data_IF_247926101885
#
_entry.id   IF_247926101885
#
_cell.length_a   1.000
_cell.length_b   1.000
_cell.length_c   1.000
_cell.angle_alpha   90.00
_cell.angle_beta   90.00
_cell.angle_gamma   90.00
#
_symmetry.space_group_name_H-M   'P 1'
#
loop_
_entity.id
_entity.type
_entity.pdbx_description
1 polymer ?
#
# COMPACT_ATOMS: atom_id res chain seq x y z
N UNK A 1 26.85 -1.96 -48.23
CA UNK A 1 25.59 -3.11 -48.33
C UNK A 1 25.23 -2.86 -46.66
N UNK A 2 24.72 -2.14 -46.11
CA UNK A 2 24.38 -1.97 -44.79
C UNK A 2 23.00 -3.02 -44.51
N UNK A 3 23.23 -4.19 -43.71
CA UNK A 3 22.19 -5.41 -43.77
C UNK A 3 20.81 -4.77 -43.36
N UNK A 4 20.06 -5.12 -43.78
CA UNK A 4 18.40 -4.78 -43.62
C UNK A 4 18.27 -5.28 -42.19
N UNK A 5 18.88 -6.17 -41.42
CA UNK A 5 18.57 -5.96 -39.71
C UNK A 5 19.18 -5.14 -39.39
N UNK A 6 20.04 -4.05 -39.29
CA UNK A 6 20.19 -3.17 -39.02
C UNK A 6 19.29 -1.79 -38.53
N UNK A 7 18.67 -1.76 -39.21
CA UNK A 7 17.39 -0.63 -39.60
C UNK A 7 16.48 -0.76 -38.82
N UNK A 8 15.92 -2.54 -38.62
CA UNK A 8 14.73 -3.05 -37.91
C UNK A 8 15.13 -3.17 -36.15
N UNK A 9 16.63 -3.51 -35.69
CA UNK A 9 17.15 -3.01 -34.43
C UNK A 9 17.06 -1.46 -34.14
N UNK A 10 17.36 -0.63 -34.57
CA UNK A 10 17.31 1.03 -34.89
C UNK A 10 16.04 1.23 -33.90
N UNK A 11 14.60 0.65 -35.28
CA UNK A 11 13.32 0.82 -34.82
C UNK A 11 13.02 0.36 -33.59
N UNK A 12 13.27 -0.80 -33.44
CA UNK A 12 13.01 -1.38 -31.75
C UNK A 12 13.60 -0.62 -30.85
N UNK A 13 15.12 -0.08 -30.88
CA UNK A 13 15.56 0.42 -30.50
C UNK A 13 15.28 2.18 -29.74
N UNK A 14 14.28 2.28 -30.92
CA UNK A 14 13.52 4.15 -30.50
C UNK A 14 12.15 3.46 -30.11
N UNK A 15 11.62 3.03 -30.35
CA UNK A 15 10.44 1.67 -29.65
C UNK A 15 10.53 1.57 -28.34
N UNK A 16 11.36 0.95 -28.01
CA UNK A 16 11.89 0.94 -26.82
C UNK A 16 12.36 1.89 -25.38
N UNK A 17 12.62 3.20 -26.73
CA UNK A 17 13.28 4.45 -25.76
C UNK A 17 11.47 4.98 -25.85
N UNK A 18 10.83 4.83 -26.89
CA UNK A 18 9.39 5.25 -26.58
C UNK A 18 8.93 4.58 -25.41
N UNK A 19 8.80 3.45 -25.11
CA UNK A 19 7.96 2.87 -24.46
C UNK A 19 9.04 2.95 -22.73
N UNK A 20 9.98 2.99 -22.62
CA UNK A 20 10.78 3.84 -21.65
C UNK A 20 9.92 5.11 -21.19
N UNK A 21 10.13 5.85 -21.83
CA UNK A 21 9.81 7.23 -21.86
C UNK A 21 8.14 7.70 -21.37
N UNK A 22 7.23 6.27 -21.87
CA UNK A 22 5.90 6.18 -21.55
C UNK A 22 6.42 5.80 -19.67
N UNK A 23 7.01 4.58 -19.72
CA UNK A 23 7.00 4.06 -18.60
C UNK A 23 7.31 4.95 -17.25
N UNK A 24 8.38 5.78 -17.49
CA UNK A 24 8.79 6.98 -17.29
C UNK A 24 7.66 8.26 -16.66
N UNK A 25 7.07 8.71 -17.12
CA UNK A 25 6.20 9.29 -17.72
C UNK A 25 4.54 9.02 -16.88
N UNK A 26 4.45 8.00 -17.30
CA UNK A 26 3.77 6.72 -15.82
C UNK A 26 3.65 6.73 -14.44
N UNK A 27 5.17 6.71 -14.26
CA UNK A 27 5.65 7.24 -12.50
C UNK A 27 5.42 8.48 -12.60
N UNK A 28 4.63 8.69 -11.09
CA UNK A 28 3.95 10.10 -10.65
C UNK A 28 5.50 10.07 -10.05
N UNK A 29 6.49 9.85 -9.69
CA UNK A 29 7.87 10.60 -9.30
C UNK A 29 8.99 10.90 -10.42
N UNK A 30 8.89 10.79 -11.19
CA UNK A 30 9.20 10.82 -12.82
C UNK A 30 9.99 12.24 -12.93
N UNK A 31 9.40 13.18 -12.55
CA UNK A 31 8.80 14.55 -12.55
C UNK A 31 9.81 15.14 -11.34
N UNK A 32 10.06 14.41 -10.56
CA UNK A 32 10.61 14.93 -9.04
C UNK A 32 11.94 14.21 -9.11
N UNK A 33 12.12 13.35 -9.65
CA UNK A 33 13.89 12.70 -10.34
C UNK A 33 14.51 13.29 -10.85
N UNK A 34 13.37 14.34 -11.79
CA UNK A 34 14.62 15.49 -13.13
C UNK A 34 14.25 16.99 -12.59
N UNK A 35 13.76 17.14 -11.35
CA UNK A 35 13.34 18.47 -10.90
C UNK A 35 12.45 19.06 -11.32
N UNK A 36 11.84 18.44 -12.26
CA UNK A 36 10.62 19.37 -12.87
C UNK A 36 9.34 19.40 -11.88
N UNK A 37 8.29 20.14 -12.17
CA UNK A 37 7.27 20.47 -11.57
C UNK A 37 6.09 19.60 -12.62
N UNK A 38 5.41 19.52 -11.65
CA UNK A 38 3.89 18.44 -11.94
C UNK A 38 3.14 19.39 -13.19
N UNK A 39 3.39 20.38 -13.39
CA UNK A 39 2.86 21.29 -14.73
C UNK A 39 4.07 21.30 -15.80
N UNK A 40 5.08 21.24 -15.42
CA UNK A 40 6.16 21.15 -16.57
C UNK A 40 6.11 19.79 -17.01
N UNK A 41 6.18 18.79 -16.32
CA UNK A 41 6.05 17.70 -16.77
C UNK A 41 5.10 16.69 -17.70
N UNK A 42 3.72 17.68 -17.52
CA UNK A 42 2.87 17.57 -18.74
C UNK A 42 3.00 18.43 -19.72
N UNK A 43 3.96 19.33 -19.75
CA UNK A 43 3.83 19.60 -21.25
C UNK A 43 5.10 19.00 -22.09
N UNK A 44 6.05 18.28 -21.67
CA UNK A 44 6.77 17.56 -22.28
C UNK A 44 5.82 16.18 -23.05
N UNK A 45 4.66 15.66 -22.34
CA UNK A 45 3.83 14.84 -23.09
C UNK A 45 3.79 14.99 -24.63
N UNK A 46 3.18 16.29 -24.96
CA UNK A 46 2.81 16.79 -26.63
C UNK A 46 4.29 16.65 -26.85
N UNK A 47 5.42 17.46 -26.44
CA UNK A 47 6.47 17.07 -27.05
C UNK A 47 7.07 16.03 -27.50
N UNK A 48 6.94 14.79 -26.78
CA UNK A 48 7.64 13.71 -26.60
C UNK A 48 6.86 12.68 -28.11
N UNK A 49 4.97 13.10 -28.02
CA UNK A 49 4.82 12.75 -29.18
C UNK A 49 5.08 12.82 -30.67
N UNK A 50 4.89 14.68 -30.28
CA UNK A 50 5.35 15.09 -31.75
C UNK A 50 7.21 14.45 -32.25
N UNK A 51 7.95 14.43 -31.25
CA UNK A 51 9.30 13.78 -31.39
C UNK A 51 9.33 12.78 -32.70
N UNK A 52 8.44 11.75 -31.70
CA UNK A 52 7.81 10.25 -31.87
C UNK A 52 7.55 10.50 -33.56
N UNK A 53 6.58 11.24 -33.40
CA UNK A 53 5.91 11.38 -34.95
C UNK A 53 6.48 11.77 -35.84
N UNK A 54 8.09 13.01 -36.09
CA UNK A 54 8.68 13.58 -36.95
C UNK A 54 10.00 11.98 -37.01
N UNK A 55 10.54 11.48 -35.81
CA UNK A 55 10.71 10.48 -36.03
C UNK A 55 10.82 9.28 -36.75
N UNK A 56 9.14 8.93 -36.69
CA UNK A 56 8.70 8.33 -37.73
C UNK A 56 8.80 8.22 -39.20
N UNK A 57 8.76 10.03 -39.16
CA UNK A 57 8.43 10.41 -40.48
C UNK A 57 9.96 10.72 -40.86
N UNK A 58 11.18 11.10 -40.38
CA UNK A 58 12.06 11.31 -41.12
C UNK A 58 13.09 9.83 -41.51
N UNK A 59 12.52 8.71 -41.15
CA UNK A 59 12.99 7.65 -41.16
C UNK A 59 12.28 6.85 -42.71
N UNK A 60 11.47 7.53 -43.63
CA UNK A 60 10.86 6.46 -44.32
C UNK A 60 11.65 7.19 -45.73
N UNK A 61 12.78 7.04 -45.98
CA UNK A 61 12.81 7.55 -47.29
C UNK A 61 12.37 6.77 -48.58
N UNK A 62 12.25 5.44 -48.31
CA UNK A 62 12.31 4.28 -49.51
C UNK A 62 11.19 3.36 -48.47
N UNK A 63 10.40 3.18 -48.66
CA UNK A 63 9.38 2.09 -47.85
C UNK A 63 7.89 2.00 -48.61
N UNK A 64 7.57 0.93 -49.40
CA UNK A 64 6.37 0.66 -49.76
C UNK A 64 4.70 1.52 -49.27
N UNK A 65 4.14 2.08 -49.49
CA UNK A 65 2.70 2.69 -48.81
C UNK A 65 2.01 1.82 -48.36
N UNK A 66 2.18 0.28 -48.89
CA UNK A 66 1.37 -0.83 -48.01
C UNK A 66 2.01 -1.43 -46.56
N UNK A 67 3.54 -1.10 -46.72
CA UNK A 67 3.92 -1.29 -45.28
C UNK A 67 3.79 -0.02 -44.05
N UNK A 68 4.05 1.42 -44.45
CA UNK A 68 3.54 2.16 -43.82
C UNK A 68 1.77 1.92 -43.29
N UNK A 69 0.79 1.46 -43.89
CA UNK A 69 0.00 1.04 -43.52
C UNK A 69 -0.37 0.00 -42.57
N UNK A 70 0.45 -0.92 -42.48
CA UNK A 70 0.62 -1.59 -41.52
C UNK A 70 1.24 -1.66 -40.47
N UNK A 71 2.46 -0.44 -40.46
CA UNK A 71 2.95 -0.13 -39.68
C UNK A 71 2.07 0.84 -38.34
N UNK A 72 1.13 1.55 -38.80
CA UNK A 72 -0.05 2.33 -38.53
C UNK A 72 -0.61 1.68 -37.55
N UNK A 73 -1.42 0.54 -37.69
CA UNK A 73 -1.88 0.01 -36.80
C UNK A 73 -1.61 -1.07 -35.71
N UNK A 74 -0.10 -0.96 -36.03
CA UNK A 74 0.91 -1.38 -34.96
C UNK A 74 1.17 -0.08 -33.69
N UNK A 75 1.26 0.83 -34.25
CA UNK A 75 1.47 2.49 -33.17
C UNK A 75 0.01 2.70 -32.97
N UNK A 76 -1.13 2.58 -33.58
CA UNK A 76 -2.56 2.85 -32.70
C UNK A 76 -2.79 1.99 -32.06
N UNK A 77 -2.56 0.53 -32.37
CA UNK A 77 -2.87 -0.50 -30.78
C UNK A 77 -2.10 0.08 -29.80
N UNK A 78 -0.73 0.30 -29.95
CA UNK A 78 0.52 0.75 -28.93
C UNK A 78 -0.25 1.94 -28.31
N UNK A 79 -0.85 2.78 -28.76
CA UNK A 79 -1.61 4.12 -28.33
C UNK A 79 -2.35 4.33 -27.65
N UNK A 80 -3.69 2.94 -28.37
CA UNK A 80 -4.68 2.53 -27.62
C UNK A 80 -4.37 1.87 -26.46
N UNK A 81 -3.48 0.85 -26.01
CA UNK A 81 -3.37 0.63 -24.85
C UNK A 81 -2.60 1.48 -24.16
N UNK A 82 -1.98 2.53 -24.55
CA UNK A 82 -1.55 3.46 -23.47
C UNK A 82 -2.19 4.54 -23.10
N UNK A 83 -3.65 4.92 -23.65
CA UNK A 83 -4.49 5.72 -23.79
C UNK A 83 -5.62 4.83 -22.89
N UNK A 84 -5.55 3.71 -22.72
CA UNK A 84 -6.48 2.55 -21.36
C UNK A 84 -5.66 2.84 -20.27
N UNK A 85 -4.46 2.46 -20.33
CA UNK A 85 -3.47 2.35 -18.98
C UNK A 85 -3.29 3.86 -18.26
N UNK A 86 -3.15 4.78 -19.18
CA UNK A 86 -3.71 6.18 -18.54
C UNK A 86 -4.87 6.49 -17.94
N UNK A 87 -5.87 5.90 -18.69
CA UNK A 87 -7.24 6.87 -18.56
C UNK A 87 -7.39 5.35 -17.13
N UNK A 88 -7.45 4.39 -16.90
CA UNK A 88 -7.35 3.64 -15.84
C UNK A 88 -6.03 3.60 -15.04
N UNK A 89 -5.28 4.88 -15.17
CA UNK A 89 -4.04 5.02 -14.28
C UNK A 89 -4.06 4.76 -12.65
N UNK A 90 -5.10 5.46 -12.16
CA UNK A 90 -5.73 5.14 -10.51
C UNK A 90 -6.13 3.85 -10.39
N UNK A 91 -7.12 3.16 -11.00
CA UNK A 91 -7.42 1.59 -10.81
C UNK A 91 -6.24 0.70 -11.02
N UNK A 92 -5.23 0.77 -12.24
CA UNK A 92 -4.46 -0.32 -12.24
C UNK A 92 -3.10 0.28 -11.02
N UNK A 93 -3.22 1.13 -10.57
CA UNK A 93 -2.04 1.55 -8.82
C UNK A 93 -2.76 0.66 -8.02
N UNK A 94 -4.15 1.03 -7.82
CA UNK A 94 -4.95 -0.21 -6.77
C UNK A 94 -4.69 -1.74 -6.85
N UNK A 95 -4.81 -2.01 -8.35
CA UNK A 95 -4.58 -3.61 -8.56
C UNK A 95 -2.89 -3.80 -8.40
N UNK A 96 -2.38 -2.83 -8.59
CA UNK A 96 -0.71 -3.20 -8.53
C UNK A 96 -0.73 -3.19 -6.68
N UNK A 97 -1.06 -2.22 -5.66
CA UNK A 97 -1.11 -2.11 -4.88
C UNK A 97 -1.62 -3.22 -3.81
N UNK A 98 -2.66 -3.82 -4.57
CA UNK A 98 -3.29 -5.26 -3.63
C UNK A 98 -2.17 -6.35 -4.15
N UNK A 99 -1.62 -6.35 -5.68
CA UNK A 99 -0.58 -7.77 -5.98
C UNK A 99 0.58 -7.24 -5.08
N UNK A 100 1.09 -6.36 -4.86
CA UNK A 100 2.37 -6.06 -4.24
C UNK A 100 1.97 -6.52 -2.70
N UNK A 101 0.57 -5.62 -2.28
CA UNK A 101 0.09 -6.17 -0.61
C UNK A 101 -0.14 -7.49 -0.50
N UNK A 102 -0.40 -8.67 -1.43
CA UNK A 102 -0.55 -9.69 -1.44
C UNK A 102 0.63 -10.64 -0.63
N UNK A 103 1.99 -9.79 -1.31
CA UNK A 103 3.24 -10.10 -0.74
C UNK A 103 3.70 -9.65 0.54
N UNK A 104 2.90 -8.46 1.58
CA UNK A 104 3.27 -8.33 2.60
C UNK A 104 1.80 -7.38 3.67
N UNK A 105 1.19 -8.74 3.72
CA UNK A 105 -0.17 -8.04 4.21
C UNK A 105 -0.37 -7.61 5.34
N UNK A 106 1.05 -6.61 5.94
CA UNK A 106 0.91 -5.55 7.29
C UNK A 106 0.91 -4.07 7.20
N UNK A 107 0.95 -3.74 5.69
CA UNK A 107 0.79 -2.46 5.40
C UNK A 107 -0.18 -1.44 5.45
N UNK A 108 -0.88 -0.39 5.93
CA UNK A 108 -1.49 0.27 6.18
C UNK A 108 -1.41 1.14 5.20
N UNK A 109 -3.06 2.08 4.47
CA UNK A 109 -2.64 3.14 3.72
C UNK A 109 -3.36 3.86 4.18
N UNK A 110 -2.41 4.67 4.61
CA UNK A 110 -2.50 6.17 6.13
C UNK A 110 -2.29 7.15 5.14
N UNK A 111 -4.12 7.42 5.80
CA UNK A 111 -4.52 8.96 4.63
C UNK A 111 -4.17 9.82 5.85
N UNK A 112 -2.70 10.49 5.69
CA UNK A 112 -2.03 10.97 6.80
C UNK A 112 -2.52 12.50 6.99
N UNK A 113 -3.68 13.06 6.42
CA UNK A 113 -4.13 14.25 6.59
C UNK A 113 -5.36 14.34 6.81
N UNK A 114 -6.08 13.34 7.33
CA UNK A 114 -7.64 13.20 7.78
C UNK A 114 -8.20 12.96 9.11
N UNK A 115 -6.85 12.24 9.38
CA UNK A 115 -7.54 11.79 11.12
C UNK A 115 -8.11 10.28 10.58
N UNK A 116 -7.66 10.02 9.60
CA UNK A 116 -8.41 8.67 9.29
C UNK A 116 -7.42 7.62 8.80
N UNK A 117 -7.58 6.21 9.21
CA UNK A 117 -6.54 5.31 8.91
C UNK A 117 -7.75 3.90 8.00
N UNK A 118 -6.84 3.61 7.05
CA UNK A 118 -7.51 2.64 6.33
C UNK A 118 -6.59 1.43 6.82
N UNK A 119 -7.28 0.34 6.90
CA UNK A 119 -6.83 -0.87 6.96
C UNK A 119 -7.59 -2.03 6.32
N UNK A 120 -6.67 -3.00 5.59
CA UNK A 120 -6.60 -4.25 4.51
C UNK A 120 -7.16 -5.64 5.34
N UNK A 121 -8.34 -6.15 5.24
CA UNK A 121 -8.48 -7.24 5.46
C UNK A 121 -7.35 -8.42 5.20
N UNK A 122 -6.07 -8.67 5.59
CA UNK A 122 -5.32 -10.24 5.43
C UNK A 122 -5.75 -11.22 5.19
N UNK A 123 -4.92 -11.91 4.22
CA UNK A 123 -5.45 -13.41 3.33
C UNK A 123 -6.27 -14.48 4.36
N UNK A 124 -5.92 -13.88 6.10
CA UNK A 124 -6.34 -14.99 6.66
C UNK A 124 -8.21 -14.83 7.08
N UNK A 125 -8.12 -13.37 6.35
CA UNK A 125 -9.39 -13.02 6.66
C UNK A 125 -9.99 -11.95 7.92
N UNK A 126 -8.70 -12.11 8.56
CA UNK A 126 -8.71 -10.88 9.81
C UNK A 126 -8.26 -9.59 9.17
N UNK A 127 -8.30 -8.65 10.39
CA UNK A 127 -7.51 -7.29 10.61
C UNK A 127 -6.54 -6.82 11.33
N UNK A 128 -5.33 -6.87 10.72
CA UNK A 128 -4.18 -6.80 11.36
C UNK A 128 -3.82 -5.68 10.92
N UNK A 129 -3.84 -4.88 12.80
CA UNK A 129 -3.40 -3.28 12.40
C UNK A 129 -1.87 -3.23 12.75
N UNK A 130 -0.95 -2.76 12.39
CA UNK A 130 0.71 -2.13 12.70
C UNK A 130 0.54 -0.93 13.93
N UNK A 131 0.89 -1.27 15.17
CA UNK A 131 0.32 -0.44 15.73
C UNK A 131 1.56 -0.27 16.58
N UNK A 132 2.27 1.18 17.35
CA UNK A 132 2.60 1.59 18.02
C UNK A 132 2.49 1.41 19.41
N UNK A 133 3.14 0.55 20.66
CA UNK A 133 2.43 0.34 21.46
C UNK A 133 3.45 0.79 22.87
N UNK A 134 3.91 2.03 23.43
CA UNK A 134 5.15 2.16 24.50
C UNK A 134 6.06 2.66 23.13
N UNK A 135 5.82 3.16 21.93
CA UNK A 135 7.21 2.74 21.44
C UNK A 135 7.66 1.66 20.89
N UNK A 136 7.08 0.19 20.73
CA UNK A 136 7.20 -1.10 20.43
C UNK A 136 6.25 -0.47 19.26
N UNK A 137 6.57 -1.20 17.68
CA UNK A 137 5.84 -1.63 16.93
C UNK A 137 5.52 -3.06 17.06
N UNK A 138 4.10 -3.36 16.75
CA UNK A 138 4.09 -4.90 17.03
C UNK A 138 2.27 -5.09 16.48
N UNK A 139 2.19 -6.51 15.66
CA UNK A 139 0.85 -6.63 14.66
C UNK A 139 -0.36 -6.50 16.08
N UNK A 140 -1.35 -5.80 16.09
CA UNK A 140 -2.56 -5.76 16.45
C UNK A 140 -3.95 -6.65 16.20
N UNK A 141 -4.63 -7.50 16.43
CA UNK A 141 -5.55 -7.86 15.57
C UNK A 141 -7.17 -7.38 15.98
N UNK A 142 -7.92 -6.89 14.92
CA UNK A 142 -9.07 -6.04 15.44
C UNK A 142 -10.23 -7.14 15.86
N UNK A 143 -10.30 -6.91 16.85
CA UNK A 143 -11.08 -7.95 17.48
C UNK A 143 -12.39 -6.80 18.83
N UNK A 144 -13.65 -6.30 18.03
CA UNK A 144 -14.42 -6.25 18.83
C UNK A 144 -15.24 -7.10 19.95
N UNK A 145 -14.62 -7.83 20.31
CA UNK A 145 -14.84 -9.30 21.13
C UNK A 145 -14.69 -8.74 22.42
N UNK A 146 -13.16 -8.11 21.90
CA UNK A 146 -12.34 -7.91 23.56
C UNK A 146 -12.67 -6.92 24.18
N UNK A 147 -13.56 -6.49 25.28
CA UNK A 147 -13.36 -5.37 26.00
C UNK A 147 -12.32 -4.39 25.97
N UNK A 148 -11.18 -4.88 25.97
CA UNK A 148 -9.86 -4.14 26.12
C UNK A 148 -9.01 -4.28 25.42
N UNK A 149 -8.13 -4.05 24.67
CA UNK A 149 -6.47 -3.51 24.38
C UNK A 149 -5.90 -5.29 25.01
N UNK A 150 -5.65 -6.44 24.57
CA UNK A 150 -5.19 -7.49 25.03
C UNK A 150 -3.61 -7.38 24.31
N UNK A 151 -3.10 -7.40 25.27
CA UNK A 151 -1.28 -7.90 24.56
C UNK A 151 -0.92 -9.25 24.88
N UNK A 152 -0.40 -9.82 24.04
CA UNK A 152 0.24 -10.77 24.33
C UNK A 152 1.54 -10.79 25.54
N UNK A 153 1.72 -11.73 26.35
CA UNK A 153 3.24 -11.99 27.40
C UNK A 153 4.38 -11.35 26.57
N UNK A 154 4.47 -11.74 25.23
CA UNK A 154 5.85 -11.89 24.58
C UNK A 154 5.91 -10.28 24.05
N UNK A 155 4.77 -9.62 23.97
CA UNK A 155 4.24 -8.23 22.86
C UNK A 155 4.69 -7.09 24.27
N UNK A 156 4.19 -7.73 25.59
CA UNK A 156 4.18 -6.89 26.44
C UNK A 156 5.71 -6.20 27.00
N UNK A 157 6.21 -7.73 27.09
CA UNK A 157 7.19 -7.54 27.07
C UNK A 157 8.59 -6.52 26.12
N UNK A 158 8.24 -6.76 25.31
CA UNK A 158 8.40 -5.79 23.98
C UNK A 158 8.25 -4.22 24.16
N UNK A 159 7.29 -4.00 24.36
CA UNK A 159 6.64 -2.32 25.48
C UNK A 159 7.07 -1.86 26.22
N UNK A 160 8.23 -3.04 26.79
CA UNK A 160 9.13 -2.47 28.18
C UNK A 160 8.16 -2.49 29.16
N UNK A 161 7.00 -3.25 29.28
CA UNK A 161 6.18 -3.54 30.32
C UNK A 161 7.14 -4.78 31.33
N UNK A 162 7.17 -4.68 32.76
CA UNK A 162 7.70 -5.70 33.69
C UNK A 162 7.08 -6.47 33.81
N UNK A 163 6.95 -7.60 32.71
CA UNK A 163 5.76 -8.70 32.92
C UNK A 163 6.23 -10.35 33.91
N UNK A 164 7.19 -9.75 34.63
CA UNK A 164 7.75 -10.38 35.86
C UNK A 164 6.89 -9.92 36.94
N UNK A 165 6.80 -9.08 37.24
CA UNK A 165 6.19 -8.50 38.83
C UNK A 165 4.58 -8.12 38.51
N UNK A 166 3.42 -9.12 37.34
CA UNK A 166 1.92 -8.66 37.12
C UNK A 166 1.64 -9.40 37.86
N UNK A 167 1.02 -9.64 38.47
CA UNK A 167 -0.08 -10.36 39.22
C UNK A 167 -1.24 -10.88 37.94
N UNK A 168 -1.15 -12.05 37.19
CA UNK A 168 -2.03 -12.64 36.69
C UNK A 168 -3.52 -13.15 37.37
N UNK A 169 -4.09 -12.10 37.84
CA UNK A 169 -5.26 -12.30 38.58
C UNK A 169 -6.57 -12.23 38.66
N UNK A 170 -6.63 -11.79 37.19
CA UNK A 170 -8.08 -11.46 36.27
C UNK A 170 -8.46 -12.77 35.87
N UNK A 171 -9.69 -13.29 35.68
CA UNK A 171 -10.07 -14.85 34.98
C UNK A 171 -10.76 -13.62 33.53
N UNK A 172 -9.59 -14.15 32.39
CA UNK A 172 -10.39 -14.17 31.27
C UNK A 172 -11.11 -15.38 30.74
N UNK A 173 -12.00 -15.09 29.70
CA UNK A 173 -12.44 -16.08 29.16
C UNK A 173 -12.18 -15.82 27.55
N UNK A 174 -11.54 -16.78 26.83
CA UNK A 174 -11.19 -16.47 25.43
C UNK A 174 -11.76 -17.74 24.54
N UNK A 175 -11.64 -17.66 23.52
CA UNK A 175 -11.99 -18.49 22.52
C UNK A 175 -11.65 -20.55 22.58
N UNK A 176 -9.96 -20.38 23.42
CA UNK A 176 -8.99 -20.89 23.43
C UNK A 176 -9.53 -21.75 25.03
N UNK A 177 -9.95 -21.26 25.38
CA UNK A 177 -10.59 -21.10 27.34
C UNK A 177 -10.53 -20.13 28.38
N UNK A 178 -10.89 -20.58 29.85
CA UNK A 178 -10.54 -19.76 30.35
C UNK A 178 -9.06 -19.65 30.79
N UNK A 179 -8.44 -18.59 30.90
CA UNK A 179 -7.00 -18.07 31.28
C UNK A 179 -7.14 -16.70 31.71
N UNK A 180 -5.84 -16.14 32.56
CA UNK A 180 -5.14 -15.45 33.49
C UNK A 180 -5.14 -14.31 32.56
N UNK A 181 -5.25 -13.07 33.23
CA UNK A 181 -4.77 -11.80 32.52
C UNK A 181 -4.44 -10.96 33.69
N UNK A 182 -3.39 -10.08 33.65
CA UNK A 182 -2.93 -8.78 34.81
C UNK A 182 -3.32 -7.49 34.02
N UNK A 183 -3.97 -6.62 34.92
CA UNK A 183 -4.88 -5.48 34.46
C UNK A 183 -3.56 -4.45 34.32
N UNK A 184 -3.01 -3.59 33.04
CA UNK A 184 -2.03 -2.47 33.08
C UNK A 184 -2.78 -1.27 32.84
N UNK A 185 -2.34 -0.04 32.30
CA UNK A 185 -2.15 1.01 31.48
C UNK A 185 -1.26 0.89 30.58
N UNK A 186 -1.32 1.31 29.31
CA UNK A 186 -0.70 1.70 28.39
C UNK A 186 0.11 3.45 28.24
N UNK A 187 0.81 3.64 28.27
CA UNK A 187 1.47 4.87 28.21
C UNK A 187 0.90 5.69 26.79
N UNK A 188 1.40 4.59 25.66
CA UNK A 188 1.06 5.28 24.59
C UNK A 188 0.24 4.20 23.74
N UNK A 189 -0.35 4.56 22.86
CA UNK A 189 -1.42 3.54 21.12
C UNK A 189 -1.47 4.19 20.27
N UNK A 190 -1.05 3.83 19.73
CA UNK A 190 -0.70 4.67 18.10
C UNK A 190 -0.71 3.44 16.86
N UNK A 191 -1.74 3.82 16.22
CA UNK A 191 -1.96 2.96 14.64
C UNK A 191 -2.94 3.98 13.61
N UNK A 192 -1.71 3.83 12.70
CA UNK A 192 -2.82 4.80 11.44
C UNK A 192 -2.55 6.39 11.70
N UNK A 193 -1.78 6.78 12.61
CA UNK A 193 -1.63 8.60 12.97
C UNK A 193 -2.82 8.84 14.20
N UNK A 194 -3.46 8.01 14.37
CA UNK A 194 -4.42 7.67 15.54
C UNK A 194 -3.37 7.33 16.65
N UNK A 195 -3.44 8.54 17.58
CA UNK A 195 -2.67 8.26 19.20
C UNK A 195 -3.76 8.19 20.05
N UNK A 196 -3.82 7.63 20.82
CA UNK A 196 -4.43 7.41 22.43
C UNK A 196 -3.36 7.53 23.69
N UNK A 197 -3.78 7.72 25.04
CA UNK A 197 -2.85 8.17 25.77
C UNK A 197 -3.89 7.09 27.04
N UNK A 198 -2.71 6.09 28.23
CA UNK A 198 -3.56 6.05 29.01
C UNK A 198 -4.30 4.98 29.01
N UNK A 199 -4.27 3.93 27.85
CA UNK A 199 -5.33 3.11 27.27
C UNK A 199 -5.30 1.81 28.32
N UNK A 200 -6.36 1.28 28.80
CA UNK A 200 -6.65 0.64 29.59
C UNK A 200 -6.70 -0.71 29.10
N UNK A 201 -5.27 -2.00 29.18
CA UNK A 201 -5.33 -2.92 28.70
C UNK A 201 -4.91 -4.71 29.78
N UNK A 202 -5.25 -5.35 28.95
CA UNK A 202 -4.98 -6.91 29.51
C UNK A 202 -3.39 -7.26 28.99
N UNK A 203 -2.74 -7.77 29.80
CA UNK A 203 -1.70 -8.84 29.49
C UNK A 203 -1.52 -10.59 29.95
N UNK A 204 -1.96 -11.05 28.62
CA UNK A 204 -2.41 -12.05 29.30
C UNK A 204 -1.32 -12.93 29.48
N UNK A 205 -1.70 -13.87 30.23
CA UNK A 205 -0.61 -14.85 30.87
C UNK A 205 0.06 -15.79 29.86
N UNK A 206 1.63 -15.97 30.31
CA UNK A 206 2.56 -16.83 28.96
C UNK A 206 1.59 -17.75 28.45
N UNK A 207 2.00 -17.89 26.96
CA UNK A 207 0.91 -19.19 26.06
C UNK A 207 -0.10 -18.68 26.04
N UNK A 208 -0.76 -17.65 26.83
CA UNK A 208 -2.18 -18.21 26.85
C UNK A 208 -2.79 -17.51 25.22
N UNK A 209 -2.36 -16.72 24.99
CA UNK A 209 -2.59 -16.00 23.65
C UNK A 209 -1.71 -15.50 23.17
N UNK A 210 -1.79 -15.69 21.37
CA UNK A 210 -0.75 -16.00 20.62
C UNK A 210 -0.12 -14.66 19.71
N UNK A 211 -1.45 -13.58 19.72
CA UNK A 211 -1.23 -12.51 18.86
C UNK A 211 -1.76 -11.29 19.75
N UNK A 212 -1.28 -9.90 19.82
CA UNK A 212 -2.15 -8.96 20.62
C UNK A 212 -3.64 -8.23 19.94
N UNK A 213 -4.61 -7.76 20.67
CA UNK A 213 -5.91 -7.81 20.74
C UNK A 213 -6.07 -6.61 20.59
N UNK A 214 -6.86 -5.35 19.36
CA UNK A 214 -7.06 -4.07 19.50
C UNK A 214 -8.89 -4.27 19.96
N UNK A 215 -8.58 -4.17 21.21
CA UNK A 215 -10.00 -4.30 21.90
C UNK A 215 -10.82 -3.08 21.94
N UNK A 216 -12.13 -2.88 22.56
CA UNK A 216 -12.88 -1.82 23.30
C UNK A 216 -12.27 -0.99 23.86
N UNK A 217 -11.41 -0.90 24.46
CA UNK A 217 -11.03 0.44 25.15
C UNK A 217 -9.82 1.20 24.50
N UNK A 218 -9.71 0.64 23.40
CA UNK A 218 -9.17 1.54 22.19
C UNK A 218 -10.16 2.08 21.10
N UNK A 219 -10.83 1.13 20.63
CA UNK A 219 -11.92 1.53 19.46
C UNK A 219 -13.08 2.54 20.24
N UNK A 220 -13.62 2.64 21.04
CA UNK A 220 -14.65 3.23 21.50
C UNK A 220 -13.89 4.60 21.73
N UNK A 221 -12.81 4.69 22.00
CA UNK A 221 -12.07 6.46 21.75
C UNK A 221 -12.30 7.37 20.56
N UNK A 222 -12.64 6.15 19.39
CA UNK A 222 -12.51 6.58 17.99
C UNK A 222 -14.14 7.42 17.71
N UNK A 223 -14.04 8.82 17.04
CA UNK A 223 -15.37 9.34 16.63
C UNK A 223 -16.13 8.11 15.64
N UNK A 224 -15.92 7.12 15.10
CA UNK A 224 -15.90 5.84 14.28
C UNK A 224 -15.10 4.88 13.74
N UNK A 225 -15.51 3.97 14.04
CA UNK A 225 -14.88 2.67 13.19
C UNK A 225 -15.76 1.96 11.95
N UNK A 226 -15.89 1.94 10.85
CA UNK A 226 -16.45 0.87 10.30
C UNK A 226 -15.96 0.10 9.25
N UNK A 227 -16.49 -1.35 9.06
CA UNK A 227 -16.36 -2.75 8.20
C UNK A 227 -16.62 -2.90 7.19
N UNK A 228 -16.12 -2.34 5.74
CA UNK A 228 -17.03 -2.56 4.64
C UNK A 228 -16.03 -3.33 4.00
N UNK A 229 -16.96 -4.91 3.44
CA UNK A 229 -16.07 -5.65 2.60
C UNK A 229 -14.41 -6.02 3.22
N UNK A 230 -13.73 -5.87 2.70
CA UNK A 230 -12.29 -6.16 2.90
C UNK A 230 -11.46 -5.04 3.52
N UNK A 231 -12.12 -3.79 3.91
CA UNK A 231 -11.45 -2.76 4.34
C UNK A 231 -12.30 -1.96 5.91
N UNK A 232 -11.39 -1.92 6.85
CA UNK A 232 -11.67 -1.03 8.22
C UNK A 232 -11.00 0.27 8.06
N UNK A 233 -12.22 0.88 8.32
CA UNK A 233 -11.62 2.71 8.34
C UNK A 233 -12.27 2.56 10.00
N UNK A 234 -10.74 3.59 10.46
CA UNK A 234 -10.88 4.37 11.86
C UNK A 234 -11.01 5.83 11.46
N UNK A 235 -11.52 6.36 12.63
CA UNK A 235 -12.07 7.77 12.30
C UNK A 235 -11.62 8.25 13.67
N UNK A 236 -10.65 9.35 13.72
CA UNK A 236 -10.48 9.83 15.27
C UNK A 236 -11.85 11.04 15.70
#
# INVERSE_FOLDING_TARGET
MIHPTIWSMLFIGVALLVAVGIALLVSADAGSLLGLTQMQFGQLIPLVIILVIFAAGAFSRRQSISSIAGNFLVWAGLFAVALVGYTYRDDLRDVAARVVGELNPTTAIVDSQGGRASFRRGLDGHFTLAADVNGASMPLLFDTGASAVVLSYNDAQRAGIDVERLSFSLPVTTANGTGRAALVSLDRVELGGIARRNVRAFIAEPHALQGSLLGMSFLETLSRYSVAGSTLELVD
#
